data_IF_052835875072
#
_entry.id   IF_052835875072
#
_cell.length_a   1.000
_cell.length_b   1.000
_cell.length_c   1.000
_cell.angle_alpha   90.00
_cell.angle_beta   90.00
_cell.angle_gamma   90.00
#
_symmetry.space_group_name_H-M   'P 1'
#
loop_
_entity.id
_entity.type
_entity.pdbx_description
1 polymer ?
#
# COMPACT_ATOMS: atom_id res chain seq x y z
N UNK A 1 -21.26 49.57 -47.07
CA UNK A 1 -22.59 48.80 -46.25
C UNK A 1 -22.60 48.01 -45.47
N UNK A 2 -22.21 48.34 -44.17
CA UNK A 2 -23.14 48.80 -42.86
C UNK A 2 -24.26 48.09 -43.50
N UNK A 3 -24.85 47.23 -42.38
CA UNK A 3 -25.16 47.37 -41.18
C UNK A 3 -25.16 45.91 -40.49
N UNK A 4 -25.23 45.94 -39.14
CA UNK A 4 -25.55 44.74 -37.90
C UNK A 4 -26.40 43.53 -37.73
N UNK A 5 -25.69 42.59 -37.23
CA UNK A 5 -26.45 42.79 -35.31
C UNK A 5 -27.28 42.31 -34.99
N UNK A 6 -27.61 40.86 -34.58
CA UNK A 6 -28.13 40.44 -33.29
C UNK A 6 -28.75 38.87 -33.22
N UNK A 7 -28.22 38.50 -32.19
CA UNK A 7 -28.41 37.18 -31.28
C UNK A 7 -29.86 36.13 -31.80
N UNK A 8 -29.86 35.16 -31.33
CA UNK A 8 -30.44 34.50 -30.39
C UNK A 8 -30.18 33.06 -30.12
N UNK A 9 -30.58 32.92 -28.76
CA UNK A 9 -29.74 31.42 -28.33
C UNK A 9 -31.65 30.93 -27.71
N UNK A 10 -31.65 29.84 -28.41
CA UNK A 10 -32.92 28.62 -27.52
C UNK A 10 -33.09 27.85 -29.35
N UNK A 11 -32.71 26.56 -29.65
CA UNK A 11 -33.73 25.73 -28.97
C UNK A 11 -33.29 24.82 -28.11
N UNK A 12 -33.23 24.13 -26.74
CA UNK A 12 -33.31 23.15 -26.18
C UNK A 12 -34.97 22.19 -26.79
N UNK A 13 -34.76 20.70 -27.42
CA UNK A 13 -35.96 19.74 -26.55
C UNK A 13 -35.63 18.90 -27.27
N UNK A 14 -35.63 17.77 -26.96
CA UNK A 14 -36.27 16.76 -27.02
C UNK A 14 -35.77 15.55 -28.43
N UNK A 15 -34.89 14.56 -27.82
CA UNK A 15 -34.78 13.74 -28.51
C UNK A 15 -34.65 12.32 -27.25
N UNK A 16 -35.90 11.72 -27.02
CA UNK A 16 -35.90 10.51 -26.30
C UNK A 16 -34.66 9.77 -25.45
N UNK A 17 -35.27 10.32 -23.82
CA UNK A 17 -34.77 9.22 -22.90
C UNK A 17 -35.17 7.97 -23.35
N UNK A 18 -34.38 6.98 -23.27
CA UNK A 18 -34.52 5.39 -23.72
C UNK A 18 -35.14 5.26 -21.90
N UNK A 19 -36.36 4.23 -22.20
CA UNK A 19 -36.43 4.10 -20.96
C UNK A 19 -35.18 2.66 -20.34
N UNK A 20 -34.75 3.10 -19.48
CA UNK A 20 -33.46 1.97 -18.36
C UNK A 20 -34.92 1.18 -17.74
N UNK A 21 -35.02 0.00 -18.77
CA UNK A 21 -35.75 -1.26 -18.46
C UNK A 21 -35.00 -1.71 -16.92
N UNK A 22 -35.31 -1.31 -16.21
CA UNK A 22 -35.32 -1.96 -14.71
C UNK A 22 -35.92 -3.06 -15.20
N UNK A 23 -35.40 -4.59 -15.71
CA UNK A 23 -36.06 -5.63 -14.62
C UNK A 23 -36.27 -5.86 -13.33
N UNK A 24 -37.22 -5.19 -13.01
CA UNK A 24 -37.64 -5.90 -11.44
C UNK A 24 -37.32 -7.25 -11.16
N UNK A 25 -36.31 -8.32 -11.33
CA UNK A 25 -36.20 -9.65 -11.15
C UNK A 25 -36.89 -9.49 -9.52
N UNK A 26 -37.93 -10.66 -9.66
CA UNK A 26 -38.07 -11.08 -8.29
C UNK A 26 -37.11 -11.81 -7.47
N UNK A 27 -37.00 -11.64 -6.11
CA UNK A 27 -35.97 -11.67 -5.24
C UNK A 27 -36.48 -14.27 -5.09
N UNK A 28 -35.59 -14.65 -6.37
CA UNK A 28 -35.79 -15.92 -6.10
C UNK A 28 -34.20 -16.52 -5.46
N UNK A 29 -32.93 -15.30 -4.66
CA UNK A 29 -31.83 -16.24 -4.66
C UNK A 29 -31.36 -15.93 -2.97
N UNK A 30 -32.38 -15.29 -2.26
CA UNK A 30 -31.95 -14.40 -1.05
C UNK A 30 -31.04 -15.60 0.05
N UNK A 31 -31.89 -16.97 0.21
CA UNK A 31 -31.37 -18.39 0.58
C UNK A 31 -30.03 -18.64 0.17
N UNK A 32 -29.76 -18.42 -1.11
CA UNK A 32 -28.97 -18.62 -2.23
C UNK A 32 -27.30 -17.68 -1.51
N UNK A 33 -28.10 -16.30 -1.36
CA UNK A 33 -27.03 -15.07 -1.28
C UNK A 33 -26.32 -15.29 0.33
N UNK A 34 -27.07 -15.83 1.08
CA UNK A 34 -27.00 -16.07 2.39
C UNK A 34 -26.26 -17.10 3.18
N UNK A 35 -26.47 -18.21 2.12
CA UNK A 35 -25.22 -19.77 2.27
C UNK A 35 -24.41 -19.31 1.47
N UNK A 36 -24.06 -18.49 0.44
CA UNK A 36 -22.79 -18.39 0.04
C UNK A 36 -21.75 -17.37 0.79
N UNK A 37 -22.67 -16.48 1.37
CA UNK A 37 -21.97 -15.35 2.43
C UNK A 37 -21.37 -16.32 3.98
N UNK A 38 -22.69 -16.89 4.61
CA UNK A 38 -21.76 -17.80 5.40
C UNK A 38 -21.15 -18.61 5.29
N UNK A 39 -20.83 -19.05 4.40
CA UNK A 39 -19.75 -19.90 3.46
C UNK A 39 -18.39 -19.38 3.10
N UNK A 40 -18.54 -18.32 2.83
CA UNK A 40 -17.09 -16.99 2.33
C UNK A 40 -16.84 -16.50 3.76
N UNK A 41 -17.52 -15.95 4.52
CA UNK A 41 -17.12 -15.91 6.08
C UNK A 41 -16.38 -16.99 6.92
N UNK A 42 -17.18 -18.70 6.81
CA UNK A 42 -16.19 -19.39 7.52
C UNK A 42 -14.79 -19.75 6.85
N UNK A 43 -14.59 -20.24 5.21
CA UNK A 43 -13.56 -20.05 5.00
C UNK A 43 -12.48 -19.16 5.14
N UNK A 44 -13.13 -17.31 5.42
CA UNK A 44 -12.45 -16.35 5.60
C UNK A 44 -11.89 -16.88 7.04
N UNK A 45 -12.26 -17.00 8.14
CA UNK A 45 -12.01 -17.68 9.60
C UNK A 45 -10.54 -18.74 10.20
N UNK A 46 -10.97 -19.89 8.67
CA UNK A 46 -9.97 -20.79 8.39
C UNK A 46 -8.68 -20.02 7.66
N UNK A 47 -8.74 -19.06 7.22
CA UNK A 47 -7.63 -18.60 6.33
C UNK A 47 -7.27 -19.52 4.82
N UNK A 48 -8.27 -19.50 4.52
CA UNK A 48 -8.30 -20.17 2.77
C UNK A 48 -8.80 -18.87 2.12
N UNK A 49 -7.93 -18.45 0.96
CA UNK A 49 -8.35 -17.40 0.25
C UNK A 49 -9.35 -18.06 -0.81
N UNK A 50 -10.66 -16.65 -0.55
CA UNK A 50 -11.29 -17.15 -1.80
C UNK A 50 -11.21 -16.52 -3.29
N UNK A 51 -11.16 -17.07 -4.19
CA UNK A 51 -11.00 -16.39 -5.88
C UNK A 51 -12.21 -16.21 -6.61
N UNK A 52 -12.51 -15.67 -7.30
CA UNK A 52 -13.73 -14.91 -7.89
C UNK A 52 -14.14 -16.35 -8.68
N UNK A 53 -13.43 -17.32 -9.20
CA UNK A 53 -13.48 -18.45 -10.26
C UNK A 53 -13.82 -19.12 -8.93
N UNK A 54 -13.51 -19.43 -7.68
CA UNK A 54 -14.12 -20.26 -6.48
C UNK A 54 -15.52 -19.95 -6.27
N UNK A 55 -15.24 -18.61 -6.03
CA UNK A 55 -17.07 -18.22 -5.72
C UNK A 55 -17.66 -18.30 -6.32
N UNK A 56 -17.95 -18.62 -7.37
CA UNK A 56 -18.54 -18.73 -9.19
C UNK A 56 -19.01 -20.23 -8.74
N UNK A 57 -17.94 -21.47 -8.39
CA UNK A 57 -18.75 -22.89 -8.88
C UNK A 57 -18.98 -23.11 -7.24
N UNK A 58 -19.03 -22.36 -6.05
CA UNK A 58 -19.57 -22.47 -4.70
C UNK A 58 -21.40 -22.16 -5.00
N UNK A 59 -21.17 -20.70 -5.47
CA UNK A 59 -22.34 -20.40 -5.97
C UNK A 59 -23.24 -21.77 -6.74
N UNK A 60 -22.92 -21.94 -7.67
CA UNK A 60 -23.50 -22.51 -8.67
C UNK A 60 -24.04 -24.41 -7.80
N UNK A 61 -23.03 -24.56 -6.66
CA UNK A 61 -23.30 -25.69 -5.87
C UNK A 61 -23.86 -25.61 -5.17
N UNK A 62 -24.44 -24.55 -4.50
CA UNK A 62 -25.48 -23.92 -3.39
C UNK A 62 -27.15 -23.97 -4.60
N UNK A 63 -26.51 -22.99 -5.59
CA UNK A 63 -28.08 -23.16 -6.33
C UNK A 63 -28.30 -24.90 -7.23
N UNK A 64 -27.64 -25.73 -6.75
CA UNK A 64 -28.42 -27.29 -7.39
C UNK A 64 -28.69 -27.94 -5.75
N UNK A 65 -28.18 -27.33 -4.80
CA UNK A 65 -28.32 -28.05 -3.21
C UNK A 65 -29.65 -27.86 -2.93
N UNK A 66 -29.57 -26.39 -3.20
CA UNK A 66 -31.11 -25.70 -2.74
C UNK A 66 -31.68 -26.01 -3.74
N UNK A 67 -33.05 -26.93 -3.82
CA UNK A 67 -34.17 -27.68 -4.69
C UNK A 67 -35.25 -26.21 -4.56
N UNK A 68 -35.14 -25.52 -5.13
CA UNK A 68 -36.25 -24.41 -5.78
C UNK A 68 -36.33 -24.61 -7.06
N UNK A 69 -37.06 -24.43 -7.52
CA UNK A 69 -37.98 -24.25 -8.63
C UNK A 69 -37.42 -23.02 -9.63
N UNK A 70 -37.16 -21.89 -9.04
CA UNK A 70 -36.82 -20.89 -9.28
C UNK A 70 -35.13 -21.09 -9.88
N UNK A 71 -34.45 -21.97 -8.76
CA UNK A 71 -33.05 -21.55 -9.50
C UNK A 71 -32.29 -22.92 -10.59
N UNK A 72 -33.40 -23.73 -11.26
CA UNK A 72 -33.19 -24.73 -12.41
C UNK A 72 -32.44 -23.70 -13.58
N UNK A 73 -30.99 -23.59 -13.53
CA UNK A 73 -30.15 -23.34 -14.45
C UNK A 73 -29.45 -22.17 -14.16
N UNK A 74 -29.71 -21.64 -13.07
CA UNK A 74 -28.35 -21.00 -12.24
C UNK A 74 -27.15 -21.02 -12.81
N UNK A 75 -26.31 -20.06 -13.85
CA UNK A 75 -24.85 -19.97 -14.47
C UNK A 75 -24.09 -18.88 -13.80
N UNK A 76 -24.09 -18.28 -12.28
CA UNK A 76 -23.42 -17.56 -11.67
C UNK A 76 -22.74 -16.52 -12.49
N UNK A 77 -23.53 -15.72 -13.65
CA UNK A 77 -23.00 -14.94 -14.10
C UNK A 77 -22.49 -13.79 -13.90
N UNK A 78 -21.08 -13.32 -13.73
CA UNK A 78 -20.48 -12.44 -13.74
C UNK A 78 -21.05 -11.35 -12.97
N UNK A 79 -21.73 -10.92 -14.10
CA UNK A 79 -22.88 -9.91 -13.37
C UNK A 79 -23.63 -9.94 -12.08
N UNK A 80 -23.65 -11.07 -11.84
CA UNK A 80 -24.51 -11.77 -10.70
C UNK A 80 -23.79 -11.76 -9.18
N UNK A 81 -22.69 -12.44 -9.76
CA UNK A 81 -21.54 -12.14 -8.57
C UNK A 81 -21.09 -10.33 -7.84
N UNK A 82 -20.77 -9.73 -9.27
CA UNK A 82 -20.46 -8.11 -8.90
C UNK A 82 -21.34 -7.31 -8.06
N UNK A 83 -22.90 -7.76 -8.22
CA UNK A 83 -24.21 -7.41 -7.58
C UNK A 83 -23.97 -8.33 -6.36
N UNK A 84 -24.13 -9.61 -6.06
CA UNK A 84 -23.79 -10.17 -4.55
C UNK A 84 -22.94 -9.69 -3.87
N UNK A 85 -21.64 -8.46 -4.42
CA UNK A 85 -20.62 -8.44 -3.65
C UNK A 85 -20.87 -7.35 -3.37
N UNK A 86 -21.91 -6.13 -4.34
CA UNK A 86 -21.92 -4.63 -3.79
C UNK A 86 -23.34 -5.01 -2.24
N UNK A 87 -24.03 -5.74 -2.73
CA UNK A 87 -25.23 -6.23 -1.87
C UNK A 87 -24.73 -6.52 -0.62
N UNK A 88 -23.96 -7.62 -0.27
CA UNK A 88 -22.96 -8.31 0.77
C UNK A 88 -21.65 -7.43 1.24
N UNK A 89 -21.53 -6.12 0.39
CA UNK A 89 -20.32 -5.32 0.74
C UNK A 89 -19.05 -5.97 0.60
N UNK A 90 -18.89 -6.86 -0.04
CA UNK A 90 -17.53 -7.94 -0.07
C UNK A 90 -16.78 -6.97 -1.62
N UNK A 91 -15.27 -6.59 -1.40
CA UNK A 91 -13.95 -6.53 -2.49
C UNK A 91 -13.39 -7.65 -2.29
N UNK A 92 -13.25 -8.07 -3.45
CA UNK A 92 -11.32 -8.81 -3.84
C UNK A 92 -10.39 -8.15 -3.55
N UNK A 93 -9.63 -8.14 -2.18
CA UNK A 93 -8.48 -7.19 -2.14
C UNK A 93 -7.19 -7.97 -2.89
N UNK A 94 -6.40 -7.53 -3.57
CA UNK A 94 -4.79 -8.29 -3.69
C UNK A 94 -4.77 -8.58 -1.81
N UNK A 95 -4.38 -9.68 -1.68
CA UNK A 95 -3.95 -10.06 -0.30
C UNK A 95 -2.40 -9.97 -0.25
N UNK A 96 -1.96 -8.29 -0.23
CA UNK A 96 -0.44 -8.35 0.32
C UNK A 96 -0.09 -8.99 0.99
N UNK A 97 1.04 -9.80 0.48
CA UNK A 97 2.27 -11.04 1.27
C UNK A 97 2.43 -10.83 2.77
N UNK A 98 2.64 -9.44 3.03
CA UNK A 98 2.66 -9.31 4.34
C UNK A 98 1.95 -9.21 5.34
N UNK A 99 0.29 -9.44 5.00
CA UNK A 99 -0.93 -9.84 5.39
C UNK A 99 -0.59 -11.23 6.52
N UNK A 100 -0.18 -11.83 5.71
CA UNK A 100 0.25 -13.26 6.23
C UNK A 100 0.78 -13.72 6.93
N UNK A 101 1.74 -12.71 7.38
CA UNK A 101 3.41 -12.92 7.98
C UNK A 101 3.42 -12.78 9.59
N UNK A 102 2.22 -11.56 9.74
CA UNK A 102 1.83 -11.32 10.78
C UNK A 102 1.11 -12.40 12.13
N UNK A 103 1.49 -12.74 13.37
CA UNK A 103 0.63 -13.03 14.07
C UNK A 103 -0.09 -12.25 14.84
N UNK A 104 -0.98 -12.64 15.33
CA UNK A 104 -2.09 -12.03 15.84
C UNK A 104 -1.18 -11.70 17.43
N UNK A 105 -0.25 -12.70 17.78
CA UNK A 105 0.18 -12.47 19.64
C UNK A 105 1.81 -11.85 19.89
N UNK A 106 2.14 -11.90 18.15
CA UNK A 106 3.06 -10.84 18.24
C UNK A 106 2.75 -9.77 18.19
N UNK A 107 1.97 -9.26 17.61
CA UNK A 107 1.07 -7.52 17.78
C UNK A 107 0.42 -7.29 18.87
N UNK A 108 -0.29 -8.09 19.56
CA UNK A 108 -0.87 -7.93 20.77
C UNK A 108 0.51 -7.81 21.90
N UNK A 109 1.46 -8.45 21.60
CA UNK A 109 2.99 -7.98 22.38
C UNK A 109 3.27 -6.72 22.51
N UNK A 110 3.74 -6.51 21.02
CA UNK A 110 3.88 -5.16 21.18
C UNK A 110 3.16 -4.01 21.28
N UNK A 111 1.48 -3.98 21.25
CA UNK A 111 0.91 -2.63 21.53
C UNK A 111 0.43 -2.98 23.47
N UNK A 112 0.77 -3.83 23.78
CA UNK A 112 0.46 -4.35 25.21
C UNK A 112 1.85 -3.89 26.16
N UNK A 113 2.99 -3.85 25.62
CA UNK A 113 3.92 -3.77 26.12
C UNK A 113 5.41 -3.00 25.68
N UNK A 114 5.43 -3.41 24.83
CA UNK A 114 7.31 -1.88 24.02
C UNK A 114 6.58 -0.75 23.88
N UNK A 115 5.03 -0.93 23.15
CA UNK A 115 5.13 0.82 22.54
C UNK A 115 4.28 1.48 24.05
N UNK A 116 3.60 1.00 25.08
CA UNK A 116 3.00 1.71 26.02
C UNK A 116 5.07 2.06 26.98
N UNK A 117 5.70 1.05 26.80
CA UNK A 117 6.97 1.42 27.28
C UNK A 117 7.80 2.64 26.46
N UNK A 118 7.59 2.46 25.48
CA UNK A 118 8.56 3.42 24.94
C UNK A 118 7.61 4.80 25.05
N UNK A 119 6.23 5.11 24.97
CA UNK A 119 5.88 6.14 25.04
C UNK A 119 5.91 6.66 26.20
N UNK A 120 6.05 5.72 27.71
CA UNK A 120 6.42 6.42 28.98
C UNK A 120 7.84 6.83 29.32
N UNK A 121 8.82 6.19 28.14
CA UNK A 121 10.50 6.65 28.42
C UNK A 121 10.67 7.64 27.33
N UNK A 122 9.78 7.89 25.82
CA UNK A 122 10.35 9.00 25.14
C UNK A 122 9.10 10.07 25.48
N UNK A 123 9.52 11.11 24.78
CA UNK A 123 8.86 12.47 23.99
C UNK A 123 8.39 12.04 22.72
N UNK A 124 7.22 12.21 22.29
CA UNK A 124 6.80 11.96 20.50
C UNK A 124 8.08 12.77 19.89
N UNK A 125 8.58 13.76 20.39
CA UNK A 125 9.51 14.51 19.52
C UNK A 125 10.72 13.77 19.35
N UNK A 126 11.19 12.60 20.38
CA UNK A 126 12.31 11.55 20.13
C UNK A 126 12.03 10.70 20.47
N UNK A 127 11.07 10.07 19.40
CA UNK A 127 9.99 8.86 18.78
C UNK A 127 10.36 9.13 17.26
N UNK A 128 11.66 8.95 16.60
CA UNK A 128 11.71 8.43 15.46
C UNK A 128 11.07 7.65 14.41
N UNK A 129 10.82 7.06 13.98
CA UNK A 129 10.38 6.01 12.64
C UNK A 129 11.11 6.29 11.23
N UNK A 130 11.36 4.71 11.01
CA UNK A 130 12.63 4.71 9.68
C UNK A 130 11.97 4.13 9.01
N UNK A 131 11.99 4.43 7.40
CA UNK A 131 11.62 3.37 6.53
C UNK A 131 12.59 3.85 5.13
N UNK A 132 12.52 2.57 4.38
CA UNK A 132 12.66 2.41 3.36
C UNK A 132 11.81 2.20 2.05
N UNK A 133 12.43 3.60 0.83
CA UNK A 133 11.51 3.34 0.18
C UNK A 133 12.58 3.32 -1.49
N UNK A 134 11.73 2.95 -2.39
CA UNK A 134 12.37 2.98 -3.95
C UNK A 134 11.77 3.65 -4.32
N UNK A 135 12.59 5.15 -5.04
CA UNK A 135 12.25 6.17 -6.57
C UNK A 135 12.58 5.49 -7.76
N UNK A 136 11.78 5.01 -8.72
CA UNK A 136 11.94 4.93 -10.13
C UNK A 136 11.78 6.31 -11.21
N UNK A 137 12.74 6.95 -11.05
CA UNK A 137 13.02 8.22 -11.39
C UNK A 137 12.53 8.88 -12.77
N UNK A 138 12.68 7.17 -13.65
CA UNK A 138 13.02 7.48 -14.99
C UNK A 138 11.41 6.18 -15.63
N UNK A 139 11.01 5.72 -14.73
CA UNK A 139 9.95 5.02 -14.96
C UNK A 139 8.65 6.21 -15.76
N UNK A 140 7.88 5.04 -16.98
CA UNK A 140 6.75 6.06 -17.61
C UNK A 140 5.84 6.01 -16.79
N UNK A 141 4.98 6.37 -17.19
CA UNK A 141 3.39 6.52 -16.36
C UNK A 141 2.88 5.34 -16.70
N UNK A 142 1.80 4.07 -15.73
CA UNK A 142 1.50 2.62 -16.19
C UNK A 142 0.68 2.60 -16.93
N UNK A 143 -0.29 3.82 -16.96
CA UNK A 143 -1.32 4.55 -18.20
C UNK A 143 -0.70 5.76 -19.18
N UNK A 144 -0.78 5.59 -19.85
CA UNK A 144 -0.60 6.26 -21.00
C UNK A 144 -2.28 6.27 -21.85
N UNK A 145 -2.86 7.90 -21.80
CA UNK A 145 -3.63 8.46 -22.83
C UNK A 145 -3.32 8.00 -24.10
N UNK A 146 -4.08 6.89 -24.93
CA UNK A 146 -4.08 6.09 -26.02
C UNK A 146 -5.25 6.67 -26.92
N UNK A 147 -5.10 7.52 -27.97
CA UNK A 147 -6.11 7.09 -28.94
C UNK A 147 -6.56 5.49 -29.69
N UNK A 148 -7.98 5.25 -29.64
CA UNK A 148 -8.34 3.67 -30.27
C UNK A 148 -7.52 3.07 -30.87
N UNK A 149 -6.66 4.05 -31.96
CA UNK A 149 -6.11 3.77 -33.36
C UNK A 149 -5.00 3.60 -33.46
N UNK A 150 -3.77 3.33 -32.15
CA UNK A 150 -2.64 3.00 -32.73
C UNK A 150 -2.12 2.22 -31.96
N UNK A 151 -1.51 0.78 -32.66
CA UNK A 151 -0.65 0.00 -31.89
C UNK A 151 0.98 0.15 -31.17
N UNK A 152 0.48 0.08 -29.59
CA UNK A 152 1.45 0.57 -28.76
C UNK A 152 2.76 -0.77 -29.02
N UNK A 153 4.20 -0.24 -29.04
CA UNK A 153 5.06 -1.11 -29.26
C UNK A 153 5.74 -1.27 -28.15
N UNK A 154 5.63 -2.23 -27.29
CA UNK A 154 5.98 -1.82 -25.86
C UNK A 154 7.47 -1.69 -25.62
N UNK A 155 7.41 -0.32 -25.03
CA UNK A 155 8.92 0.48 -24.30
C UNK A 155 9.40 -0.87 -22.92
N UNK A 156 10.10 -1.40 -22.93
CA UNK A 156 10.94 -2.03 -21.26
C UNK A 156 11.22 -0.45 -20.36
N UNK A 157 9.98 -0.80 -19.37
CA UNK A 157 9.95 0.27 -18.29
C UNK A 157 11.78 0.66 -17.63
N UNK A 158 11.83 1.70 -17.44
CA UNK A 158 12.96 2.08 -16.96
C UNK A 158 13.51 1.26 -15.38
N UNK A 159 14.08 0.40 -15.37
CA UNK A 159 14.03 0.10 -13.81
C UNK A 159 15.31 0.28 -13.28
N UNK A 160 15.49 1.58 -13.70
CA UNK A 160 16.40 2.46 -12.63
C UNK A 160 16.15 3.12 -11.53
N UNK A 161 16.45 2.37 -10.44
CA UNK A 161 16.28 3.09 -9.21
C UNK A 161 16.98 3.85 -7.93
N UNK A 162 16.74 4.23 -7.23
CA UNK A 162 17.05 4.91 -6.04
C UNK A 162 16.72 4.70 -5.22
N UNK A 163 17.56 4.00 -4.09
CA UNK A 163 16.59 3.60 -2.86
C UNK A 163 17.17 4.91 -2.17
N UNK A 164 15.61 5.39 -1.20
CA UNK A 164 15.86 6.73 0.19
C UNK A 164 16.00 5.57 1.27
N UNK A 165 16.12 5.75 2.02
CA UNK A 165 15.71 5.43 3.52
C UNK A 165 15.45 7.14 4.59
N UNK A 166 14.28 7.21 4.86
CA UNK A 166 13.74 8.42 5.40
C UNK A 166 13.62 8.10 6.94
N UNK A 167 13.71 8.87 7.52
CA UNK A 167 13.49 9.11 8.88
C UNK A 167 12.98 10.36 9.48
N UNK A 168 11.90 10.06 10.49
CA UNK A 168 11.29 11.19 11.10
C UNK A 168 10.75 10.96 12.41
N UNK A 169 10.53 12.28 13.64
CA UNK A 169 10.17 12.27 14.48
C UNK A 169 8.29 11.91 14.46
N UNK A 170 7.96 11.74 15.83
CA UNK A 170 6.02 12.08 15.84
C UNK A 170 5.62 13.30 15.66
N UNK A 171 6.21 14.35 16.03
CA UNK A 171 6.19 15.60 15.84
C UNK A 171 6.97 16.44 14.53
N UNK A 172 7.56 15.46 13.57
CA UNK A 172 7.43 15.73 12.24
C UNK A 172 9.00 16.28 11.85
N UNK A 173 9.84 16.46 13.14
CA UNK A 173 11.01 16.48 12.66
C UNK A 173 11.88 15.44 11.65
N UNK A 174 12.83 15.84 10.67
CA UNK A 174 12.97 15.02 9.45
C UNK A 174 14.32 15.04 9.38
N UNK A 175 15.08 13.77 9.61
CA UNK A 175 16.50 13.32 9.62
C UNK A 175 17.00 13.87 8.32
N UNK A 176 18.27 13.75 7.96
CA UNK A 176 18.94 14.10 6.54
C UNK A 176 18.50 12.56 5.74
N UNK A 177 17.95 12.98 4.61
CA UNK A 177 17.53 11.91 3.78
C UNK A 177 18.94 11.13 3.01
N UNK A 178 18.93 9.82 3.69
CA UNK A 178 20.28 8.89 2.85
C UNK A 178 19.68 7.92 2.00
N UNK A 179 20.46 8.19 0.82
CA UNK A 179 20.31 7.93 -0.71
C UNK A 179 20.89 6.76 -1.06
N UNK A 180 21.22 5.66 -1.76
CA UNK A 180 21.69 4.74 -2.51
C UNK A 180 21.24 4.55 -3.37
N UNK A 181 22.56 4.94 -4.90
CA UNK A 181 22.47 4.63 -5.66
C UNK A 181 23.17 3.33 -5.81
N UNK A 182 23.58 3.26 -7.69
CA UNK A 182 24.08 2.79 -7.99
C UNK A 182 26.04 2.89 -8.21
N UNK A 183 26.23 3.82 -8.45
CA UNK A 183 28.09 4.32 -8.55
C UNK A 183 28.17 4.99 -7.25
N UNK A 184 29.06 4.59 -6.81
CA UNK A 184 29.98 5.80 -5.91
C UNK A 184 30.12 6.94 -6.13
N UNK A 185 30.52 7.47 -7.52
CA UNK A 185 30.72 8.50 -8.16
C UNK A 185 30.37 9.06 -9.73
N UNK A 186 28.46 9.20 -9.26
CA UNK A 186 27.51 9.47 -10.31
C UNK A 186 28.33 10.37 -11.41
N UNK A 187 28.25 10.36 -12.90
CA UNK A 187 28.76 11.63 -13.50
C UNK A 187 28.13 12.87 -13.42
N UNK A 188 26.70 12.85 -12.76
CA UNK A 188 25.80 14.06 -12.56
C UNK A 188 26.17 14.38 -11.28
N UNK A 189 27.02 14.09 -10.75
CA UNK A 189 27.89 14.41 -9.92
C UNK A 189 29.35 15.69 -9.63
N UNK A 190 29.62 15.13 -10.85
CA UNK A 190 30.86 16.32 -11.42
C UNK A 190 30.01 17.73 -11.35
N UNK A 191 31.31 18.25 -10.63
CA UNK A 191 31.18 19.94 -10.22
C UNK A 191 29.88 20.02 -9.05
N UNK A 192 29.77 19.26 -8.55
CA UNK A 192 28.80 19.56 -7.38
C UNK A 192 29.36 19.00 -6.09
N UNK A 193 29.67 20.39 -5.04
CA UNK A 193 30.24 20.40 -3.91
C UNK A 193 29.70 19.80 -3.05
N UNK A 194 28.16 20.34 -2.92
CA UNK A 194 27.53 19.97 -1.63
C UNK A 194 25.70 19.28 -2.37
N UNK A 195 25.72 18.09 -2.06
CA UNK A 195 23.87 17.73 -1.73
C UNK A 195 23.26 17.75 -0.96
N UNK A 196 21.91 18.42 -1.30
CA UNK A 196 20.99 18.12 -0.16
C UNK A 196 20.58 16.91 0.44
N UNK A 197 21.29 15.95 0.22
CA UNK A 197 21.10 14.43 0.61
C UNK A 197 22.72 13.83 1.03
N UNK A 198 22.17 13.08 2.27
CA UNK A 198 23.94 11.97 2.58
C UNK A 198 23.56 10.67 1.65
N UNK A 199 24.75 10.99 0.36
CA UNK A 199 24.76 10.10 -0.60
C UNK A 199 25.45 8.74 -0.43
N UNK A 200 25.38 7.41 -0.94
CA UNK A 200 26.08 6.82 -1.09
C UNK A 200 25.21 5.32 -2.13
N UNK A 201 26.76 4.25 -2.17
CA UNK A 201 26.67 3.22 -3.08
C UNK A 201 27.40 2.14 -2.35
N UNK A 202 26.20 0.67 -2.57
CA UNK A 202 26.80 -0.21 -1.74
C UNK A 202 27.87 -1.10 -2.77
N UNK A 203 28.68 -1.56 -1.83
CA UNK A 203 29.58 -2.59 -2.75
C UNK A 203 29.22 -3.52 -3.65
N UNK A 204 28.24 -4.43 -3.28
CA UNK A 204 27.85 -5.14 -3.79
C UNK A 204 26.15 -4.83 -3.70
N UNK A 205 25.25 -5.22 -4.82
CA UNK A 205 23.75 -4.92 -5.57
C UNK A 205 23.53 -3.69 -5.73
N UNK A 206 22.42 -3.15 -5.70
CA UNK A 206 21.85 -2.25 -5.75
C UNK A 206 20.83 -1.15 -4.14
N UNK A 207 20.63 -1.78 -3.18
CA UNK A 207 20.03 -1.75 -2.56
C UNK A 207 20.55 -1.22 -0.74
N UNK A 208 20.20 -0.84 -0.06
CA UNK A 208 20.63 -0.45 1.08
C UNK A 208 20.91 -2.55 2.08
N UNK A 209 22.51 -2.14 2.12
CA UNK A 209 23.32 -2.92 3.06
C UNK A 209 23.38 -2.87 4.79
N UNK A 210 23.20 -3.82 5.16
CA UNK A 210 23.31 -3.75 7.30
C UNK A 210 24.56 -2.88 7.23
N UNK A 211 25.73 -2.94 6.13
CA UNK A 211 27.02 -1.92 6.92
C UNK A 211 26.38 -0.61 6.58
N UNK A 212 25.66 -0.18 5.58
CA UNK A 212 24.93 1.23 5.13
C UNK A 212 24.11 1.48 5.76
N UNK A 213 23.65 0.44 6.29
CA UNK A 213 22.53 1.01 7.69
C UNK A 213 23.07 1.16 8.88
N UNK A 214 24.02 -0.03 9.37
CA UNK A 214 24.56 0.69 10.57
C UNK A 214 25.77 2.34 10.40
N UNK A 215 26.15 2.17 9.28
CA UNK A 215 26.89 3.31 9.23
C UNK A 215 26.11 4.80 9.44
N UNK A 216 24.58 4.75 8.62
CA UNK A 216 23.77 5.87 8.98
C UNK A 216 23.57 5.55 10.55
N UNK A 217 22.62 4.88 10.86
CA UNK A 217 22.69 4.54 12.71
C UNK A 217 23.35 5.61 13.19
N UNK A 218 25.06 4.80 13.01
CA UNK A 218 26.19 5.63 14.07
C UNK A 218 25.97 7.40 13.50
N UNK A 219 26.05 7.94 12.59
CA UNK A 219 25.62 8.58 12.22
C UNK A 219 24.97 9.55 12.23
N UNK A 220 23.49 8.94 12.80
CA UNK A 220 22.69 9.81 13.30
C UNK A 220 22.85 9.92 15.13
N UNK A 221 23.32 8.69 15.77
CA UNK A 221 23.53 8.37 16.96
C UNK A 221 24.66 9.74 17.97
N UNK A 222 25.72 9.97 16.79
CA UNK A 222 26.60 11.06 17.21
C UNK A 222 25.66 12.20 16.73
N UNK A 223 24.90 12.80 16.40
CA UNK A 223 24.17 14.04 15.71
C UNK A 223 23.27 13.68 16.97
N UNK A 224 22.68 13.43 17.86
CA UNK A 224 22.18 13.32 19.13
C UNK A 224 23.03 13.11 19.93
N UNK A 225 24.10 12.66 20.47
CA UNK A 225 24.67 12.51 21.40
C UNK A 225 25.63 13.60 22.14
N UNK A 226 25.47 14.97 20.88
CA UNK A 226 26.29 16.19 21.10
C UNK A 226 25.29 17.36 22.00
N UNK A 227 24.37 16.86 21.28
CA UNK A 227 23.21 17.58 21.80
C UNK A 227 22.96 17.34 23.66
N UNK A 228 23.36 15.77 23.92
CA UNK A 228 22.39 15.48 24.60
C UNK A 228 21.30 14.66 25.11
N UNK A 229 20.89 14.23 23.83
CA UNK A 229 19.23 14.21 23.71
C UNK A 229 19.16 12.43 22.99
N UNK A 230 18.52 11.76 23.67
CA UNK A 230 18.31 10.51 23.81
C UNK A 230 17.31 10.26 22.68
N UNK A 231 17.25 9.15 22.16
CA UNK A 231 15.61 8.91 20.99
C UNK A 231 15.75 7.54 20.64
N UNK A 232 14.83 6.87 20.81
CA UNK A 232 13.79 6.12 20.38
C UNK A 232 14.06 5.73 18.78
N UNK A 233 14.44 5.14 17.81
CA UNK A 233 14.33 4.92 16.51
C UNK A 233 13.81 3.44 15.98
N UNK A 234 12.62 3.68 15.49
CA UNK A 234 12.06 2.62 15.07
C UNK A 234 11.93 1.97 13.84
N UNK A 235 12.59 0.86 13.66
CA UNK A 235 12.38 0.44 12.08
C UNK A 235 11.70 -0.60 11.74
N UNK A 236 11.26 -1.23 10.60
CA UNK A 236 11.19 -2.63 10.44
C UNK A 236 12.21 -3.26 10.29
N UNK A 237 11.63 -4.80 10.74
CA UNK A 237 12.83 -6.01 11.10
C UNK A 237 12.90 -6.59 9.54
N UNK A 238 14.29 -5.75 8.99
CA UNK A 238 14.06 -6.57 7.57
C UNK A 238 15.68 -7.08 7.50
N UNK A 239 16.11 -8.09 6.71
CA UNK A 239 17.26 -8.59 6.24
C UNK A 239 18.18 -6.96 6.14
N UNK A 240 18.27 -6.06 6.17
CA UNK A 240 19.41 -4.99 5.85
C UNK A 240 19.28 -4.01 7.00
N UNK A 241 18.65 -4.65 8.28
CA UNK A 241 18.43 -4.07 9.52
C UNK A 241 18.76 -4.86 10.69
N UNK A 242 20.44 -5.30 10.57
CA UNK A 242 20.58 -5.97 11.79
C UNK A 242 20.45 -5.14 13.44
N UNK A 243 20.61 -6.74 14.11
CA UNK A 243 20.38 -5.98 15.89
C UNK A 243 21.97 -5.54 15.67
N UNK A 244 21.80 -4.37 15.81
CA UNK A 244 22.85 -3.68 16.26
C UNK A 244 23.28 -3.30 17.70
N UNK A 245 24.18 -2.85 18.96
CA UNK A 245 24.19 -2.47 19.89
C UNK A 245 25.13 -1.51 20.41
N UNK A 246 25.38 -0.89 21.15
CA UNK A 246 26.19 0.24 21.86
C UNK A 246 26.33 1.04 21.07
N UNK A 247 25.35 1.94 21.21
CA UNK A 247 24.49 3.10 20.80
C UNK A 247 24.77 3.88 22.07
N UNK A 248 24.71 5.13 22.03
CA UNK A 248 25.18 6.30 23.41
C UNK A 248 23.59 7.10 22.99
N UNK A 249 23.08 7.59 21.90
CA UNK A 249 21.82 8.43 22.02
C UNK A 249 21.14 7.58 21.76
N UNK A 250 20.83 6.67 20.66
CA UNK A 250 19.89 6.34 19.70
C UNK A 250 19.53 4.46 20.55
N UNK A 251 18.36 3.99 21.16
CA UNK A 251 17.88 3.49 20.92
C UNK A 251 17.17 2.51 19.93
N UNK A 252 17.94 1.63 19.13
CA UNK A 252 17.30 0.97 18.04
C UNK A 252 16.50 -0.20 18.58
N UNK A 253 15.23 0.34 17.79
CA UNK A 253 14.40 -0.55 18.24
C UNK A 253 13.31 -1.37 16.94
N UNK A 254 13.62 -2.75 16.30
CA UNK A 254 13.28 -3.27 15.31
C UNK A 254 12.04 -4.15 15.73
N UNK A 255 10.78 -3.23 14.49
CA UNK A 255 9.66 -3.83 14.67
C UNK A 255 9.55 -5.62 14.85
N UNK A 256 8.46 -6.09 15.50
CA UNK A 256 8.36 -7.70 15.08
C UNK A 256 8.46 -8.30 13.98
N UNK A 257 8.64 -8.95 13.50
CA UNK A 257 9.14 -9.60 12.26
C UNK A 257 7.86 -9.36 11.43
N UNK A 258 7.43 -9.02 10.45
CA UNK A 258 6.40 -8.65 9.44
C UNK A 258 4.91 -7.36 10.11
N UNK A 259 5.47 -6.62 10.78
CA UNK A 259 4.48 -5.40 11.32
C UNK A 259 4.20 -4.34 10.16
N UNK A 260 4.82 -4.40 8.81
CA UNK A 260 4.59 -3.83 7.71
C UNK A 260 3.47 -2.87 7.48
N UNK A 261 1.95 -3.80 7.96
CA UNK A 261 0.70 -3.07 7.44
C UNK A 261 0.37 -2.24 9.02
N UNK A 262 1.20 -2.20 9.98
CA UNK A 262 0.86 -1.11 10.85
C UNK A 262 1.08 0.54 11.37
N UNK A 263 1.98 0.90 10.42
CA UNK A 263 2.28 2.06 9.97
C UNK A 263 1.09 2.66 9.80
N UNK A 264 -0.44 2.10 8.94
CA UNK A 264 -1.41 3.45 8.77
C UNK A 264 -2.54 3.46 9.95
N UNK A 265 -2.21 3.56 10.77
CA UNK A 265 -2.77 3.64 12.14
C UNK A 265 -2.35 4.88 12.58
N UNK A 266 -0.73 4.77 12.82
CA UNK A 266 -0.26 6.49 12.88
C UNK A 266 -0.52 7.72 12.14
N UNK A 267 -0.88 7.56 11.13
CA UNK A 267 -1.20 8.64 10.04
C UNK A 267 -2.50 9.01 10.07
N UNK A 268 -3.88 8.58 10.72
CA UNK A 268 -5.11 8.83 11.18
C UNK A 268 -6.04 9.28 12.70
N UNK A 269 -4.84 9.67 13.17
CA UNK A 269 -5.21 10.01 14.46
C UNK A 269 -4.06 11.31 14.41
N UNK A 270 -4.76 12.56 13.46
CA UNK A 270 -4.50 13.83 13.53
C UNK A 270 -5.90 14.73 12.71
#
# INVERSE_FOLDING_TARGET
>A
MTEKRTSSISDAASLVSAPLRQRLTPCGNEDLEKALYTWSVRMKQQGVPISGPVLKETAIHFANELISIVLSGFVGSNGWIDRWKKRQDVAFKTVSGEILSCTLEMTASWEESTLPTLLSKYALEDMFDADEFGLFYKALPDKLMHLKLQSCVGGKQSKVRLTGLAAASSSGEKLPMFVIGKSQKPRCFSGVRNLPCRYRAPKKGWILDSNLFEEWVREQDRSFERPGRNVALVVDNGPAHPTVSNFKAIDLILLPPTSQLKRNRWTRAS
#
